data_IF_552679606060
#
_entry.id   IF_552679606060
#
_cell.length_a   1.000
_cell.length_b   1.000
_cell.length_c   1.000
_cell.angle_alpha   90.00
_cell.angle_beta   90.00
_cell.angle_gamma   90.00
#
_symmetry.space_group_name_H-M   'P 1'
#
loop_
_entity.id
_entity.type
_entity.pdbx_description
1 polymer ?
#
# COMPACT_ATOMS: atom_id res chain seq x y z
N UNK A 1 -25.24 25.02 0.28
CA UNK A 1 -26.26 24.41 0.44
C UNK A 1 -27.80 25.59 -0.19
N UNK A 2 -27.14 26.73 0.80
CA UNK A 2 -28.44 27.47 0.55
C UNK A 2 -28.59 27.68 -1.19
N UNK A 3 -27.68 28.11 -2.52
CA UNK A 3 -27.56 28.05 -3.18
C UNK A 3 -27.95 26.90 -4.56
N UNK A 4 -28.67 25.81 -3.32
CA UNK A 4 -28.73 24.60 -3.99
C UNK A 4 -30.83 24.42 -3.57
N UNK A 5 -31.32 25.00 -2.93
CA UNK A 5 -32.71 25.45 -2.11
C UNK A 5 -33.44 25.49 -3.77
N UNK A 6 -32.86 26.32 -4.96
CA UNK A 6 -33.76 26.45 -6.16
C UNK A 6 -34.05 24.90 -6.63
N UNK A 7 -32.93 24.22 -6.42
CA UNK A 7 -32.83 22.74 -7.01
C UNK A 7 -34.04 21.84 -6.09
N UNK A 8 -34.13 22.25 -5.37
CA UNK A 8 -35.17 20.90 -4.16
C UNK A 8 -36.00 20.58 -4.86
N UNK A 9 -37.29 20.95 -5.32
CA UNK A 9 -38.76 20.48 -6.44
C UNK A 9 -38.20 19.68 -7.35
N UNK A 10 -37.24 19.83 -8.25
CA UNK A 10 -36.72 19.19 -9.27
C UNK A 10 -35.58 18.14 -8.92
N UNK A 11 -34.96 17.66 -7.86
CA UNK A 11 -34.12 16.96 -7.30
C UNK A 11 -35.45 15.88 -6.41
N UNK A 12 -36.41 16.25 -5.53
CA UNK A 12 -37.77 15.35 -5.10
C UNK A 12 -38.49 14.78 -6.67
N UNK A 13 -38.46 15.23 -8.00
CA UNK A 13 -38.95 14.88 -9.13
C UNK A 13 -38.11 13.79 -9.81
N UNK A 14 -36.68 13.69 -9.19
CA UNK A 14 -35.44 12.84 -9.72
C UNK A 14 -35.65 11.90 -8.82
N UNK A 15 -35.86 12.33 -7.60
CA UNK A 15 -35.99 11.18 -6.13
C UNK A 15 -36.92 9.91 -6.58
N UNK A 16 -38.35 10.92 -7.00
CA UNK A 16 -39.68 10.02 -6.89
C UNK A 16 -39.81 9.32 -8.82
N UNK A 17 -38.57 9.60 -9.79
CA UNK A 17 -38.05 9.09 -10.36
C UNK A 17 -37.51 7.73 -10.36
N UNK A 18 -37.24 7.36 -9.46
CA UNK A 18 -36.11 6.28 -8.68
C UNK A 18 -34.55 6.90 -8.68
N UNK A 19 -34.21 7.95 -9.03
CA UNK A 19 -32.71 8.21 -8.76
C UNK A 19 -32.47 8.47 -7.14
N UNK A 20 -31.53 8.01 -7.02
CA UNK A 20 -30.63 8.04 -5.39
C UNK A 20 -30.11 9.57 -5.24
N UNK A 21 -30.04 9.25 -3.93
CA UNK A 21 -29.66 11.02 -3.62
C UNK A 21 -28.02 11.27 -4.19
N UNK A 22 -27.56 10.18 -3.57
CA UNK A 22 -26.24 10.50 -4.46
C UNK A 22 -25.79 10.06 -6.07
N UNK A 23 -26.49 9.86 -6.55
CA UNK A 23 -27.32 9.87 -7.91
C UNK A 23 -27.41 11.26 -8.60
N UNK A 24 -28.41 11.90 -7.95
CA UNK A 24 -28.81 13.31 -7.83
C UNK A 24 -27.38 14.29 -7.71
N UNK A 25 -26.82 14.07 -6.54
CA UNK A 25 -25.81 14.73 -6.02
C UNK A 25 -24.41 14.98 -6.84
N UNK A 26 -24.34 13.26 -7.96
CA UNK A 26 -23.06 13.25 -8.68
C UNK A 26 -23.55 14.33 -9.84
N UNK A 27 -25.14 14.07 -9.96
CA UNK A 27 -25.47 15.67 -11.75
C UNK A 27 -25.63 16.42 -11.88
N UNK A 28 -25.22 17.15 -10.03
CA UNK A 28 -25.36 18.63 -9.84
C UNK A 28 -24.18 19.23 -8.95
N UNK A 29 -22.82 18.47 -8.96
CA UNK A 29 -21.64 18.51 -8.61
C UNK A 29 -21.81 18.44 -6.94
N UNK A 30 -22.54 17.74 -6.16
CA UNK A 30 -22.30 18.00 -4.87
C UNK A 30 -22.62 16.83 -4.56
N UNK A 31 -22.60 16.51 -2.80
CA UNK A 31 -22.95 15.39 -2.11
C UNK A 31 -24.16 15.12 -1.48
N UNK A 32 -24.54 13.22 -1.82
CA UNK A 32 -25.63 13.37 -1.17
C UNK A 32 -26.58 13.82 0.35
N UNK A 33 -25.19 13.92 1.03
CA UNK A 33 -25.44 14.82 2.43
C UNK A 33 -26.22 16.52 2.30
N UNK A 34 -26.13 16.73 1.23
CA UNK A 34 -26.24 18.07 0.93
C UNK A 34 -27.69 18.23 0.15
N UNK A 35 -27.94 17.06 -0.63
CA UNK A 35 -29.10 16.79 -1.00
C UNK A 35 -30.23 15.88 -0.16
N UNK A 36 -29.74 15.60 0.61
CA UNK A 36 -30.42 15.46 1.89
C UNK A 36 -30.48 16.58 3.19
N UNK A 37 -29.44 17.11 3.10
CA UNK A 37 -30.31 18.71 4.07
C UNK A 37 -31.47 19.81 3.26
N UNK A 38 -31.41 19.36 1.75
CA UNK A 38 -32.15 20.21 1.16
C UNK A 38 -33.76 19.61 1.15
N UNK A 39 -34.17 18.57 0.98
CA UNK A 39 -35.37 17.61 1.33
C UNK A 39 -35.67 17.97 2.90
N UNK A 40 -34.83 17.93 3.73
CA UNK A 40 -35.29 18.06 5.18
C UNK A 40 -35.91 19.35 5.23
N UNK A 41 -34.70 20.46 4.65
CA UNK A 41 -35.31 21.83 4.58
C UNK A 41 -36.51 22.04 4.23
N UNK A 42 -36.50 21.69 3.51
CA UNK A 42 -38.24 21.89 2.41
C UNK A 42 -38.75 20.58 2.65
N UNK A 43 -39.11 19.90 3.89
CA UNK A 43 -39.61 18.97 3.92
C UNK A 43 -40.59 18.61 3.44
N UNK A 44 -39.20 17.88 2.21
CA UNK A 44 -39.70 17.04 1.20
C UNK A 44 -39.51 15.15 1.33
N UNK A 45 -40.28 14.86 1.36
CA UNK A 45 -40.22 12.97 1.63
C UNK A 45 -39.60 12.69 0.72
N UNK A 46 -38.38 11.84 0.67
CA UNK A 46 -37.71 10.98 0.37
C UNK A 46 -38.36 9.90 -0.29
N UNK A 47 -38.01 9.12 -1.81
CA UNK A 47 -38.70 7.76 -1.36
C UNK A 47 -37.57 6.56 -0.47
N UNK A 48 -38.36 6.37 0.50
CA UNK A 48 -37.75 5.41 1.35
C UNK A 48 -37.32 3.80 0.56
N UNK A 49 -35.59 3.98 -0.06
CA UNK A 49 -35.46 2.71 -0.57
C UNK A 49 -35.19 1.70 0.66
N UNK A 50 -35.41 1.67 1.66
CA UNK A 50 -35.87 1.19 2.77
C UNK A 50 -37.27 0.69 2.95
N UNK A 51 -38.26 1.01 1.91
CA UNK A 51 -39.42 0.16 1.75
C UNK A 51 -39.18 -1.20 1.65
N UNK A 52 -39.65 -1.99 2.46
CA UNK A 52 -39.93 -3.29 2.72
C UNK A 52 -40.25 -4.14 1.86
N UNK A 53 -40.68 -3.68 1.06
CA UNK A 53 -41.58 -4.26 -0.60
C UNK A 53 -40.43 -5.21 -0.91
N UNK A 54 -40.47 -6.42 -0.85
CA UNK A 54 -39.42 -7.32 -1.65
C UNK A 54 -40.03 -7.02 -3.51
N UNK A 55 -38.30 -6.51 -3.84
CA UNK A 55 -38.21 -6.65 -4.70
C UNK A 55 -38.63 -8.19 -5.59
N UNK A 56 -39.90 -8.35 -6.07
CA UNK A 56 -40.29 -9.59 -7.27
C UNK A 56 -39.13 -9.85 -8.20
N UNK A 57 -38.16 -11.11 -8.14
CA UNK A 57 -36.83 -11.25 -9.24
C UNK A 57 -37.12 -12.72 -9.43
N UNK A 58 -38.47 -13.55 -9.67
CA UNK A 58 -38.79 -15.06 -10.14
C UNK A 58 -38.38 -14.90 -11.53
N UNK A 59 -38.09 -16.19 -11.94
CA UNK A 59 -38.08 -16.62 -13.38
C UNK A 59 -36.61 -15.20 -13.97
N UNK A 60 -36.63 -13.73 -13.02
CA UNK A 60 -35.25 -13.51 -13.39
C UNK A 60 -33.75 -14.22 -13.61
N UNK A 61 -32.76 -13.65 -15.02
CA UNK A 61 -31.30 -14.36 -15.16
C UNK A 61 -30.55 -13.35 -14.34
N UNK A 62 -29.89 -13.95 -13.57
CA UNK A 62 -27.97 -13.45 -13.03
C UNK A 62 -27.08 -13.58 -13.57
N UNK A 63 -26.19 -13.70 -14.25
CA UNK A 63 -25.57 -14.67 -15.77
C UNK A 63 -26.47 -16.23 -15.80
N UNK A 64 -25.64 -17.12 -15.59
CA UNK A 64 -26.07 -18.42 -15.57
C UNK A 64 -26.84 -18.70 -14.80
N UNK A 65 -27.44 -18.13 -13.78
CA UNK A 65 -28.40 -18.09 -12.48
C UNK A 65 -29.99 -17.90 -13.10
N UNK A 66 -30.52 -18.68 -12.70
CA UNK A 66 -31.75 -18.55 -12.84
C UNK A 66 -32.94 -18.34 -11.57
N UNK A 67 -33.79 -17.58 -11.31
CA UNK A 67 -34.31 -17.34 -10.11
C UNK A 67 -35.59 -18.06 -9.93
N UNK A 68 -35.49 -18.77 -9.07
CA UNK A 68 -36.92 -19.75 -9.20
C UNK A 68 -38.15 -19.34 -8.47
N UNK A 69 -38.16 -18.99 -7.00
CA UNK A 69 -39.14 -18.10 -5.92
C UNK A 69 -38.05 -17.72 -4.96
N UNK A 70 -38.72 -17.29 -4.09
CA UNK A 70 -38.54 -16.58 -2.69
C UNK A 70 -38.72 -17.85 -1.67
N UNK A 71 -37.46 -17.58 -0.96
CA UNK A 71 -37.53 -18.58 0.40
C UNK A 71 -38.04 -17.77 1.42
N UNK A 72 -38.86 -18.58 2.77
CA UNK A 72 -39.10 -17.43 3.72
C UNK A 72 -37.96 -17.73 4.71
N UNK A 73 -36.73 -18.16 4.60
CA UNK A 73 -36.08 -17.99 5.10
C UNK A 73 -34.70 -16.91 4.69
N UNK A 74 -34.25 -16.33 6.01
CA UNK A 74 -33.41 -14.92 6.07
C UNK A 74 -31.96 -15.25 6.72
N UNK A 75 -31.22 -14.40 6.00
CA UNK A 75 -29.74 -13.79 6.96
C UNK A 75 -29.98 -13.69 8.79
N UNK A 76 -28.42 -13.38 9.17
CA UNK A 76 -28.35 -12.69 10.41
C UNK A 76 -28.79 -11.46 9.89
N UNK A 77 -29.34 -10.66 8.84
CA UNK A 77 -29.24 -9.40 8.59
C UNK A 77 -30.99 -9.03 8.38
N UNK A 78 -31.47 -9.93 8.52
CA UNK A 78 -33.19 -10.00 7.98
C UNK A 78 -33.11 -10.37 6.22
N UNK A 79 -32.20 -10.56 5.50
CA UNK A 79 -32.43 -10.47 4.26
C UNK A 79 -33.04 -11.94 3.53
N UNK A 80 -33.62 -12.03 2.90
CA UNK A 80 -34.91 -13.41 2.10
C UNK A 80 -33.63 -14.13 1.06
N UNK A 81 -33.55 -14.90 1.07
CA UNK A 81 -33.05 -15.64 0.54
C UNK A 81 -34.36 -16.26 -0.92
N UNK A 82 -33.06 -16.39 -2.42
CA UNK A 82 -34.25 -16.87 -3.26
C UNK A 82 -33.64 -18.52 -4.17
N UNK A 83 -34.84 -18.63 -4.06
CA UNK A 83 -33.85 -20.57 -4.75
C UNK A 83 -33.60 -20.25 -6.09
N UNK A 84 -32.72 -20.68 -6.35
CA UNK A 84 -32.25 -20.54 -7.80
C UNK A 84 -31.67 -21.69 -8.34
N UNK A 85 -31.93 -22.09 -10.08
CA UNK A 85 -30.70 -23.23 -10.38
C UNK A 85 -29.65 -22.31 -11.28
N UNK A 86 -28.55 -23.21 -11.98
CA UNK A 86 -28.04 -22.48 -12.93
C UNK A 86 -28.07 -23.51 -14.17
N UNK A 87 -27.87 -22.69 -15.26
CA UNK A 87 -28.14 -23.27 -16.78
C UNK A 87 -26.90 -24.71 -16.60
N UNK A 88 -26.27 -24.16 -16.16
CA UNK A 88 -25.30 -25.71 -15.75
C UNK A 88 -25.54 -27.52 -15.75
N UNK A 89 -26.55 -27.10 -14.44
CA UNK A 89 -27.45 -27.80 -13.98
C UNK A 89 -29.06 -27.84 -13.27
N UNK A 90 -30.06 -27.77 -14.12
CA UNK A 90 -31.80 -26.99 -13.78
C UNK A 90 -31.76 -28.01 -12.50
N UNK A 91 -31.51 -29.17 -12.33
CA UNK A 91 -31.60 -30.22 -11.32
C UNK A 91 -31.14 -30.21 -10.29
N UNK A 92 -30.07 -28.86 -9.70
CA UNK A 92 -29.82 -28.99 -8.69
C UNK A 92 -29.96 -27.16 -8.50
N UNK A 93 -31.13 -27.13 -7.39
CA UNK A 93 -31.19 -26.01 -6.66
C UNK A 93 -30.34 -25.21 -5.90
N UNK A 94 -29.66 -24.25 -5.26
CA UNK A 94 -29.31 -23.12 -4.19
C UNK A 94 -29.77 -21.97 -3.67
N UNK A 95 -29.48 -21.75 -2.31
CA UNK A 95 -29.93 -20.31 -2.01
C UNK A 95 -28.82 -19.37 -2.18
N UNK A 96 -29.72 -17.96 -2.77
CA UNK A 96 -28.77 -17.15 -2.78
C UNK A 96 -29.72 -15.47 -2.30
N UNK A 97 -28.73 -14.69 -1.73
CA UNK A 97 -29.12 -13.69 -0.89
C UNK A 97 -29.61 -12.62 -2.53
N UNK A 98 -30.56 -11.95 -2.47
CA UNK A 98 -31.26 -10.68 -3.53
C UNK A 98 -30.35 -9.86 -3.75
N UNK A 99 -29.92 -9.52 -2.64
CA UNK A 99 -28.17 -8.13 -2.89
C UNK A 99 -27.14 -8.71 -3.81
N UNK A 100 -26.78 -10.23 -4.02
CA UNK A 100 -25.49 -11.06 -4.43
C UNK A 100 -26.20 -10.75 -5.94
N UNK A 101 -27.17 -11.69 -6.39
CA UNK A 101 -27.84 -11.30 -7.53
C UNK A 101 -27.77 -9.81 -8.27
N UNK A 102 -28.43 -9.31 -7.46
CA UNK A 102 -28.73 -8.04 -8.76
C UNK A 102 -27.55 -7.06 -8.70
N UNK A 103 -26.32 -6.90 -7.70
CA UNK A 103 -25.16 -6.68 -7.83
C UNK A 103 -23.65 -7.06 -8.93
N UNK A 104 -24.68 -8.01 -9.37
CA UNK A 104 -23.75 -9.15 -10.12
C UNK A 104 -22.32 -9.88 -9.51
N UNK A 105 -22.86 -9.84 -7.71
CA UNK A 105 -21.65 -10.70 -7.21
C UNK A 105 -22.04 -12.39 -7.04
N UNK A 106 -22.98 -13.03 -7.41
CA UNK A 106 -23.12 -14.25 -8.01
C UNK A 106 -24.09 -14.11 -9.34
N UNK A 107 -23.18 -14.88 -9.89
CA UNK A 107 -24.10 -14.55 -11.30
C UNK A 107 -23.40 -15.87 -12.47
N UNK A 108 -23.16 -17.07 -11.11
CA UNK A 108 -23.36 -18.77 -12.18
C UNK A 108 -22.99 -19.77 -10.91
N UNK A 109 -23.16 -20.97 -11.03
CA UNK A 109 -22.92 -22.39 -9.83
C UNK A 109 -21.59 -22.01 -9.23
N UNK A 110 -20.84 -21.79 -10.48
CA UNK A 110 -19.42 -22.50 -9.65
C UNK A 110 -18.73 -23.51 -10.15
N UNK A 111 -19.56 -24.45 -11.22
CA UNK A 111 -19.23 -25.61 -12.11
C UNK A 111 -18.18 -25.46 -13.37
N UNK A 112 -18.42 -23.87 -13.74
CA UNK A 112 -17.45 -23.38 -14.35
C UNK A 112 -15.89 -23.18 -13.99
N UNK A 113 -15.51 -22.91 -12.20
CA UNK A 113 -14.73 -22.98 -12.28
C UNK A 113 -14.21 -25.02 -11.93
N UNK A 114 -12.93 -24.95 -12.28
CA UNK A 114 -12.24 -26.47 -12.62
C UNK A 114 -11.90 -27.01 -11.52
N UNK A 115 -12.66 -27.64 -11.04
CA UNK A 115 -12.36 -28.56 -9.73
C UNK A 115 -11.93 -29.81 -10.24
N UNK A 116 -10.74 -29.63 -11.06
CA UNK A 116 -10.31 -31.20 -11.43
C UNK A 116 -9.10 -30.87 -12.73
N UNK A 117 -8.86 -29.60 -12.68
CA UNK A 117 -7.54 -29.99 -14.12
C UNK A 117 -6.58 -29.69 -13.53
N UNK A 118 -5.71 -30.66 -13.93
CA UNK A 118 -3.86 -30.22 -14.02
C UNK A 118 -3.88 -29.29 -14.73
N UNK A 119 -2.88 -28.71 -14.39
CA UNK A 119 -2.52 -27.29 -14.22
C UNK A 119 -0.80 -27.68 -15.21
N UNK A 120 -0.33 -28.82 -14.89
CA UNK A 120 0.73 -29.10 -15.52
C UNK A 120 1.02 -28.65 -16.96
N UNK A 121 2.28 -27.76 -17.35
CA UNK A 121 2.77 -27.30 -18.19
C UNK A 121 1.81 -26.26 -18.82
N UNK A 122 0.67 -25.85 -18.06
CA UNK A 122 0.07 -24.32 -18.26
C UNK A 122 1.24 -22.89 -17.74
N UNK A 123 1.07 -21.72 -18.37
CA UNK A 123 2.19 -20.67 -18.05
C UNK A 123 1.07 -19.44 -17.23
N UNK A 124 0.96 -19.15 -16.16
CA UNK A 124 0.77 -17.82 -15.68
C UNK A 124 1.19 -16.85 -15.33
N UNK A 125 1.64 -15.79 -16.38
CA UNK A 125 2.32 -15.15 -16.02
C UNK A 125 4.27 -15.07 -16.89
N UNK A 126 4.92 -15.00 -15.38
CA UNK A 126 6.09 -15.69 -15.95
C UNK A 126 6.73 -16.96 -15.49
N UNK A 127 5.74 -17.62 -14.72
CA UNK A 127 5.40 -18.96 -14.11
C UNK A 127 4.80 -20.29 -15.12
N UNK A 128 5.68 -21.07 -14.98
CA UNK A 128 5.00 -22.41 -16.08
C UNK A 128 4.84 -23.20 -14.93
N UNK A 129 3.52 -23.97 -15.18
CA UNK A 129 3.37 -25.24 -13.96
C UNK A 129 4.44 -26.08 -14.51
N UNK A 130 5.12 -27.29 -13.27
CA UNK A 130 5.53 -27.70 -13.31
C UNK A 130 4.88 -29.47 -13.38
N UNK A 131 4.38 -29.81 -11.92
CA UNK A 131 3.55 -30.31 -11.39
C UNK A 131 3.03 -30.28 -10.18
N UNK A 132 1.93 -31.39 -9.68
CA UNK A 132 1.40 -30.77 -8.04
C UNK A 132 2.69 -31.14 -7.30
N UNK A 133 2.89 -30.50 -6.52
CA UNK A 133 3.78 -30.33 -5.29
C UNK A 133 3.73 -31.28 -4.27
N UNK A 134 2.44 -31.73 -4.21
CA UNK A 134 2.05 -33.03 -3.39
C UNK A 134 1.76 -31.66 -1.91
N UNK A 135 1.77 -30.83 -1.85
CA UNK A 135 1.35 -29.78 -0.43
C UNK A 135 0.00 -29.38 -0.54
N UNK A 136 -0.46 -29.14 0.66
CA UNK A 136 -1.93 -28.61 0.53
C UNK A 136 -2.09 -27.24 1.13
N UNK A 137 -2.63 -26.23 0.53
CA UNK A 137 -3.00 -25.11 1.53
C UNK A 137 -4.03 -24.67 0.63
N UNK A 138 -5.36 -24.02 1.23
CA UNK A 138 -6.89 -25.10 1.02
C UNK A 138 -7.00 -25.36 0.15
N UNK A 139 -5.83 -25.17 -1.14
CA UNK A 139 -5.80 -25.81 -2.58
C UNK A 139 -4.45 -26.90 -2.40
N UNK A 140 -4.80 -27.17 -4.06
CA UNK A 140 -3.61 -28.11 -4.90
C UNK A 140 -2.22 -26.51 -4.49
N UNK A 141 -1.44 -27.15 -4.59
CA UNK A 141 -0.07 -26.18 -4.10
C UNK A 141 0.63 -27.36 -5.56
N UNK A 142 1.22 -26.10 -6.79
CA UNK A 142 1.86 -25.98 -7.87
C UNK A 142 3.29 -26.03 -7.65
N UNK A 143 4.37 -26.67 -8.15
CA UNK A 143 5.06 -26.52 -8.45
C UNK A 143 5.70 -25.72 -9.61
N UNK A 144 6.08 -24.45 -9.91
CA UNK A 144 6.00 -24.45 -10.84
C UNK A 144 7.43 -23.47 -10.71
N UNK A 145 8.30 -23.10 -12.30
CA UNK A 145 9.04 -22.90 -12.86
C UNK A 145 9.34 -21.19 -13.35
N UNK A 146 9.44 -19.96 -12.89
CA UNK A 146 9.82 -18.96 -13.28
C UNK A 146 11.10 -18.76 -14.65
N UNK A 147 10.55 -17.85 -15.69
CA UNK A 147 11.54 -17.51 -16.76
C UNK A 147 13.05 -17.13 -15.70
N UNK A 148 12.71 -16.79 -14.62
CA UNK A 148 13.81 -16.16 -13.92
C UNK A 148 14.99 -17.60 -13.60
N UNK A 149 14.13 -19.03 -13.73
CA UNK A 149 14.94 -19.96 -13.40
C UNK A 149 14.50 -20.87 -12.15
N UNK A 150 14.10 -19.91 -11.55
CA UNK A 150 13.34 -20.19 -9.89
C UNK A 150 12.43 -20.99 -9.75
N UNK A 151 12.72 -22.20 -8.64
CA UNK A 151 11.14 -22.94 -8.66
C UNK A 151 10.50 -22.60 -7.27
N UNK A 152 9.52 -22.59 -7.41
CA UNK A 152 8.76 -22.84 -6.01
C UNK A 152 7.19 -23.01 -6.01
N UNK A 153 6.42 -23.54 -5.04
CA UNK A 153 5.17 -23.81 -5.22
C UNK A 153 4.06 -22.40 -5.07
N UNK A 154 3.42 -22.35 -5.48
CA UNK A 154 2.04 -21.55 -5.33
C UNK A 154 0.87 -22.50 -6.04
N UNK A 155 -0.34 -21.79 -5.29
CA UNK A 155 -1.81 -22.37 -4.94
C UNK A 155 -2.50 -21.85 -6.04
N UNK A 156 -3.48 -23.40 -6.19
CA UNK A 156 -4.04 -22.98 -7.43
C UNK A 156 -5.48 -21.62 -7.55
N UNK A 157 -5.42 -21.41 -6.98
CA UNK A 157 -5.86 -19.87 -6.20
C UNK A 157 -5.51 -18.82 -6.84
N UNK A 158 -4.02 -18.90 -6.78
CA UNK A 158 -3.00 -17.41 -6.83
C UNK A 158 -2.81 -17.58 -8.36
N UNK A 159 -2.33 -18.97 -9.32
CA UNK A 159 -2.46 -18.73 -10.43
C UNK A 159 -3.41 -18.37 -11.10
N UNK A 160 -4.81 -19.18 -11.08
CA UNK A 160 -5.76 -18.54 -11.91
C UNK A 160 -6.22 -16.88 -11.56
N UNK A 161 -6.34 -16.57 -10.29
CA UNK A 161 -6.35 -15.37 -10.00
C UNK A 161 -5.62 -14.41 -10.27
N UNK A 162 -4.38 -15.04 -10.93
CA UNK A 162 -3.34 -14.00 -11.15
C UNK A 162 -2.85 -13.50 -10.13
N UNK A 163 -2.93 -13.28 -8.60
CA UNK A 163 -2.34 -12.86 -7.87
C UNK A 163 -0.72 -13.09 -7.74
N UNK A 164 -0.05 -14.27 -8.58
CA UNK A 164 1.26 -14.74 -8.60
C UNK A 164 1.54 -14.91 -9.70
N UNK A 165 2.10 -13.59 -9.80
CA UNK A 165 2.70 -14.00 -11.68
C UNK A 165 4.25 -14.28 -11.85
N UNK A 166 5.22 -14.43 -11.04
CA UNK A 166 6.26 -14.02 -10.99
C UNK A 166 7.21 -15.24 -9.75
N UNK A 167 8.63 -15.45 -9.42
CA UNK A 167 9.26 -15.60 -8.76
C UNK A 167 9.55 -14.33 -7.65
N UNK A 168 8.84 -13.27 -7.82
CA UNK A 168 9.18 -12.18 -6.70
C UNK A 168 10.55 -11.24 -7.97
N UNK A 169 11.10 -12.26 -8.87
CA UNK A 169 12.47 -11.34 -9.45
C UNK A 169 11.59 -10.28 -10.44
N UNK A 170 10.03 -10.20 -11.23
CA UNK A 170 9.64 -8.94 -11.76
C UNK A 170 9.26 -8.02 -10.88
N UNK A 171 9.36 -8.34 -9.20
CA UNK A 171 9.13 -7.02 -8.50
C UNK A 171 9.97 -6.15 -8.66
N UNK A 172 9.46 -4.88 -8.50
CA UNK A 172 10.40 -3.55 -8.91
C UNK A 172 11.19 -3.11 -8.00
N UNK A 173 12.34 -2.98 -7.61
CA UNK A 173 13.08 -2.50 -6.39
C UNK A 173 14.18 -1.34 -6.53
N UNK A 174 13.97 -0.68 -5.79
CA UNK A 174 14.87 0.16 -5.92
C UNK A 174 14.36 1.65 -6.32
N UNK A 175 14.26 2.25 -7.01
CA UNK A 175 13.64 4.07 -7.91
C UNK A 175 12.31 3.47 -7.86
N UNK A 176 12.33 1.79 -9.26
CA UNK A 176 11.13 1.37 -9.59
C UNK A 176 10.40 1.09 -8.64
N UNK A 177 10.18 1.07 -7.17
CA UNK A 177 9.15 0.43 -6.33
C UNK A 177 8.72 2.01 -6.19
N UNK A 178 7.69 1.73 -5.76
CA UNK A 178 6.35 2.89 -5.43
C UNK A 178 6.94 3.74 -3.27
N UNK A 179 7.38 2.41 -2.54
CA UNK A 179 7.65 2.87 -1.94
C UNK A 179 9.54 3.26 -1.72
N UNK A 180 10.07 3.58 -2.29
CA UNK A 180 11.20 3.85 -2.47
C UNK A 180 11.76 5.36 -1.77
N UNK A 181 12.35 4.84 -0.83
CA UNK A 181 12.73 6.00 0.01
C UNK A 181 13.69 6.71 -0.39
N UNK A 182 14.33 6.87 -2.16
CA UNK A 182 15.53 7.94 -2.66
C UNK A 182 16.67 7.50 -1.89
N UNK A 183 17.21 6.60 -1.84
CA UNK A 183 18.48 5.66 -1.72
C UNK A 183 18.68 4.53 -2.45
N UNK A 184 19.74 4.23 -3.25
CA UNK A 184 20.47 3.47 -3.81
C UNK A 184 20.67 2.22 -2.18
N UNK A 185 20.89 0.73 -3.49
CA UNK A 185 21.26 -0.34 -2.43
C UNK A 185 22.46 -0.20 -1.91
N UNK A 186 23.76 0.45 -2.95
CA UNK A 186 24.55 0.45 -2.31
C UNK A 186 24.54 1.71 -1.08
N UNK A 187 24.21 2.99 -1.36
CA UNK A 187 24.63 3.91 -0.25
C UNK A 187 23.65 3.55 1.26
N UNK A 188 22.73 2.56 1.24
CA UNK A 188 22.07 1.70 2.18
C UNK A 188 23.29 1.03 3.27
N UNK A 189 24.04 -0.16 2.12
CA UNK A 189 25.30 -1.07 2.55
C UNK A 189 26.09 0.09 3.35
N UNK A 190 26.46 0.97 2.46
CA UNK A 190 27.55 1.54 3.39
C UNK A 190 27.35 2.81 4.54
N UNK A 191 26.12 3.27 4.46
CA UNK A 191 25.16 3.73 5.99
C UNK A 191 25.64 2.57 6.67
N UNK A 192 25.38 1.12 6.93
CA UNK A 192 25.60 0.23 8.04
C UNK A 192 26.77 -0.07 7.94
N UNK A 193 27.84 0.55 7.25
CA UNK A 193 29.15 0.25 7.68
C UNK A 193 30.17 1.44 8.70
N UNK A 194 29.00 2.63 8.78
CA UNK A 194 29.30 3.70 10.22
C UNK A 194 28.83 3.80 11.15
N UNK A 195 28.88 1.93 11.79
CA UNK A 195 28.41 1.66 13.14
C UNK A 195 29.20 2.60 14.05
N UNK A 196 30.75 2.22 14.16
CA UNK A 196 31.62 2.56 14.67
C UNK A 196 31.59 4.10 15.00
N UNK A 197 31.66 4.58 13.71
CA UNK A 197 31.42 6.34 13.77
C UNK A 197 30.30 6.98 14.14
N UNK A 198 29.27 6.08 14.36
CA UNK A 198 27.39 6.63 15.14
C UNK A 198 28.19 6.42 16.55
N UNK A 199 28.55 5.34 17.15
CA UNK A 199 28.73 5.29 18.74
C UNK A 199 29.32 5.94 19.31
N UNK A 200 30.73 6.13 18.69
CA UNK A 200 31.84 7.20 19.13
C UNK A 200 31.18 8.41 19.22
N UNK A 201 30.33 9.13 18.25
CA UNK A 201 29.73 10.10 18.05
C UNK A 201 28.24 10.39 19.69
N UNK A 202 27.68 9.12 19.32
CA UNK A 202 27.03 9.60 21.21
C UNK A 202 27.79 9.18 22.13
N UNK A 203 28.82 8.51 22.19
CA UNK A 203 29.81 8.41 23.74
C UNK A 203 30.33 9.79 23.62
N UNK A 204 30.63 10.58 22.82
CA UNK A 204 31.50 12.05 22.72
C UNK A 204 29.98 13.11 23.49
N UNK A 205 29.08 12.89 22.81
CA UNK A 205 28.06 13.64 23.86
C UNK A 205 27.53 12.89 24.87
N UNK A 206 27.91 11.67 25.67
CA UNK A 206 27.50 11.19 26.83
C UNK A 206 26.47 10.65 26.37
N UNK A 207 25.52 9.85 25.37
CA UNK A 207 24.38 9.80 24.90
C UNK A 207 23.45 10.62 25.34
N UNK A 208 23.37 12.00 25.15
CA UNK A 208 22.72 13.05 25.44
C UNK A 208 22.19 13.88 23.99
N UNK A 209 21.34 14.16 23.69
CA UNK A 209 20.84 15.58 22.45
C UNK A 209 21.97 17.12 23.10
N UNK A 210 22.54 17.11 22.30
CA UNK A 210 23.20 18.42 21.72
C UNK A 210 22.75 19.75 22.00
N UNK A 211 21.35 19.41 21.64
CA UNK A 211 20.25 20.36 21.43
C UNK A 211 19.91 20.71 23.29
N UNK A 212 18.87 19.91 23.42
CA UNK A 212 17.89 19.70 24.64
C UNK A 212 18.45 18.68 25.93
N UNK A 213 19.92 18.58 25.74
CA UNK A 213 20.57 17.61 27.07
C UNK A 213 19.91 16.33 27.77
N UNK A 214 18.70 16.12 26.69
CA UNK A 214 18.54 14.52 27.36
C UNK A 214 18.47 13.66 26.73
N UNK A 215 18.31 12.38 27.47
CA UNK A 215 18.75 11.04 26.43
C UNK A 215 17.65 10.82 25.62
N UNK A 216 17.99 9.92 24.49
CA UNK A 216 16.68 9.57 23.46
C UNK A 216 16.13 8.42 24.33
N UNK A 217 14.74 8.30 23.71
CA UNK A 217 13.79 7.16 24.02
C UNK A 217 12.71 6.19 23.10
N UNK A 218 12.06 5.54 23.12
CA UNK A 218 11.73 4.97 22.15
C UNK A 218 10.91 5.54 21.36
N UNK A 219 10.03 6.35 21.53
CA UNK A 219 9.32 7.33 20.51
C UNK A 219 10.30 8.22 20.01
N UNK A 220 11.28 8.91 20.81
CA UNK A 220 12.42 9.74 20.39
C UNK A 220 13.39 9.73 20.41
N UNK A 221 14.19 8.73 19.47
CA UNK A 221 15.37 8.43 19.90
C UNK A 221 16.34 9.39 19.40
N UNK A 222 18.03 8.98 19.81
CA UNK A 222 18.96 9.78 19.40
C UNK A 222 19.25 9.56 18.02
N UNK A 223 19.08 10.61 17.07
CA UNK A 223 19.82 10.49 15.76
C UNK A 223 21.40 11.12 15.67
N UNK A 224 22.27 10.64 15.17
CA UNK A 224 23.74 11.25 14.96
C UNK A 224 23.59 12.32 13.79
N UNK A 225 23.72 13.48 13.78
CA UNK A 225 23.40 14.13 12.63
C UNK A 225 25.18 14.17 12.37
N UNK A 226 25.12 14.88 10.83
CA UNK A 226 26.53 15.70 10.08
C UNK A 226 26.25 17.18 10.53
N UNK A 227 27.48 17.54 11.14
CA UNK A 227 27.80 18.90 10.96
C UNK A 227 28.75 19.56 9.89
N UNK A 228 29.27 19.16 9.11
CA UNK A 228 30.39 19.22 7.74
C UNK A 228 29.74 19.30 6.29
N UNK A 229 30.00 17.75 6.04
CA UNK A 229 29.35 17.44 5.20
C UNK A 229 28.57 16.25 5.17
N UNK A 230 26.97 16.04 4.08
CA UNK A 230 26.51 14.95 4.51
C UNK A 230 26.73 14.13 4.16
N UNK A 231 25.79 12.76 4.09
CA UNK A 231 26.61 11.78 3.81
C UNK A 231 26.64 11.32 2.29
N UNK A 232 25.56 12.29 1.65
CA UNK A 232 25.78 11.75 0.20
C UNK A 232 26.82 12.52 -0.36
N UNK A 233 27.33 13.75 0.09
CA UNK A 233 28.34 14.61 -0.33
C UNK A 233 29.75 13.95 0.05
N UNK A 234 29.88 13.10 1.61
CA UNK A 234 31.01 12.25 1.55
C UNK A 234 31.25 11.26 0.38
N UNK A 235 29.55 10.56 0.43
CA UNK A 235 29.79 9.37 -0.61
C UNK A 235 30.45 9.98 -1.81
N UNK A 236 30.02 10.94 -2.76
CA UNK A 236 30.64 11.58 -3.73
C UNK A 236 31.95 11.44 -3.87
N UNK A 237 32.45 12.36 -2.90
CA UNK A 237 34.09 12.29 -2.57
C UNK A 237 34.90 11.32 -2.45
N UNK A 238 34.10 10.39 -1.77
CA UNK A 238 34.64 8.75 -1.18
C UNK A 238 34.84 8.13 -2.44
N UNK A 239 33.91 8.51 -3.61
CA UNK A 239 33.97 7.69 -5.08
C UNK A 239 35.16 8.93 -6.01
N UNK A 240 34.95 9.85 -6.08
CA UNK A 240 36.09 10.16 -6.89
C UNK A 240 37.65 10.33 -6.66
N UNK A 241 37.47 10.18 -4.86
CA UNK A 241 39.11 9.85 -4.58
C UNK A 241 39.59 8.03 -4.58
N UNK A 242 38.54 7.47 -4.62
CA UNK A 242 37.95 5.64 -5.22
C UNK A 242 38.62 5.30 -6.95
N UNK A 243 38.11 6.91 -7.66
CA UNK A 243 38.19 6.52 -8.96
C UNK A 243 36.93 5.82 -9.51
N UNK A 244 35.99 5.47 -8.55
CA UNK A 244 34.58 4.52 -9.21
C UNK A 244 33.69 5.70 -9.07
N UNK A 245 32.41 4.89 -10.12
CA UNK A 245 31.52 5.60 -10.83
C UNK A 245 30.03 5.03 -9.67
N UNK A 246 29.48 5.85 -9.73
CA UNK A 246 28.35 5.55 -9.21
C UNK A 246 27.37 4.60 -9.77
N UNK A 247 27.26 3.38 -9.06
CA UNK A 247 26.73 1.99 -9.04
C UNK A 247 25.30 1.99 -8.23
N UNK A 248 24.22 1.97 -8.85
CA UNK A 248 22.83 1.49 -8.00
C UNK A 248 23.05 0.24 -7.11
N UNK A 249 23.78 -0.98 -7.38
CA UNK A 249 23.55 -2.29 -6.75
C UNK A 249 25.37 -2.43 -6.43
N UNK A 250 25.39 -3.40 -5.21
CA UNK A 250 26.68 -3.61 -4.39
C UNK A 250 27.26 -4.07 -5.47
N UNK A 251 27.11 -5.42 -6.20
CA UNK A 251 27.28 -6.41 -7.19
C UNK A 251 28.32 -5.92 -8.13
N UNK A 252 27.99 -4.78 -8.25
CA UNK A 252 28.12 -4.48 -9.89
C UNK A 252 30.03 -3.54 -9.28
N UNK A 253 30.55 -3.53 -7.82
CA UNK A 253 31.65 -3.79 -7.14
C UNK A 253 32.26 -4.79 -7.54
N UNK A 254 33.52 -5.04 -7.74
CA UNK A 254 34.23 -6.29 -7.03
C UNK A 254 34.81 -5.94 -5.61
N UNK A 255 35.11 -7.14 -4.86
CA UNK A 255 35.18 -6.86 -3.65
C UNK A 255 36.23 -5.72 -3.21
N UNK A 256 37.54 -5.39 -3.80
CA UNK A 256 38.24 -4.87 -3.57
C UNK A 256 38.39 -3.46 -3.49
N UNK A 257 37.37 -3.34 -4.63
CA UNK A 257 36.73 -1.96 -5.02
C UNK A 257 36.35 -1.42 -3.71
N UNK A 258 35.10 -2.55 -3.77
CA UNK A 258 34.19 -1.97 -2.21
C UNK A 258 34.73 -1.80 -1.06
N UNK A 259 35.81 -2.38 -0.76
CA UNK A 259 36.52 -2.28 0.08
C UNK A 259 37.14 -1.08 0.40
N UNK A 260 38.18 -0.80 -0.71
CA UNK A 260 38.82 0.54 -0.94
C UNK A 260 37.42 1.38 -0.33
N UNK A 261 36.19 1.35 -1.27
CA UNK A 261 35.31 2.50 -0.97
C UNK A 261 34.63 2.71 0.32
N UNK A 262 34.57 1.46 1.04
CA UNK A 262 34.28 1.55 2.61
C UNK A 262 35.42 2.25 3.36
N UNK A 263 36.85 1.60 3.37
CA UNK A 263 37.76 2.29 3.84
C UNK A 263 37.87 4.07 3.86
N UNK A 264 37.71 4.44 2.72
CA UNK A 264 37.60 5.72 1.96
C UNK A 264 36.72 6.83 3.01
N UNK A 265 35.27 5.98 2.87
CA UNK A 265 34.10 6.58 3.04
C UNK A 265 34.48 6.66 4.81
N UNK A 266 34.58 5.57 5.64
CA UNK A 266 34.86 5.71 6.87
C UNK A 266 36.15 6.67 7.44
N UNK A 267 37.06 6.92 6.75
CA UNK A 267 38.27 7.70 7.17
C UNK A 267 37.65 9.16 6.88
N UNK A 268 37.09 9.45 5.46
CA UNK A 268 36.68 10.49 5.36
C UNK A 268 35.17 11.08 6.76
N UNK A 269 34.53 10.87 6.98
CA UNK A 269 33.44 10.60 8.29
C UNK A 269 34.31 11.08 9.50
N UNK A 270 35.64 10.66 9.76
CA UNK A 270 36.26 11.11 10.87
C UNK A 270 37.19 12.30 10.35
N UNK A 271 37.88 12.21 9.70
CA UNK A 271 38.18 13.21 8.89
C UNK A 271 37.74 14.57 8.81
N UNK A 272 35.91 14.52 8.75
CA UNK A 272 35.28 15.63 9.19
C UNK A 272 34.54 15.64 10.36
N UNK A 273 35.38 14.84 11.27
CA UNK A 273 34.57 15.14 12.67
C UNK A 273 33.34 14.08 12.76
N UNK A 274 32.90 14.30 14.37
CA UNK A 274 32.04 13.24 14.72
C UNK A 274 30.99 14.13 14.79
N UNK A 275 29.66 13.04 14.75
CA UNK A 275 28.61 13.94 14.06
C UNK A 275 28.17 13.52 15.68
N UNK A 276 26.88 14.99 15.92
CA UNK A 276 26.17 15.27 16.76
C UNK A 276 24.74 14.36 17.10
N UNK A 277 24.56 13.83 18.78
CA UNK A 277 23.16 13.39 18.43
C UNK A 277 22.72 14.56 18.83
N UNK A 278 21.45 14.01 18.48
CA UNK A 278 20.21 14.97 18.49
C UNK A 278 18.72 14.26 18.42
N UNK A 279 17.85 14.66 19.02
CA UNK A 279 16.69 13.69 19.12
C UNK A 279 16.07 13.57 17.51
N UNK A 280 15.04 12.81 17.13
CA UNK A 280 14.55 12.83 16.12
C UNK A 280 13.64 13.86 15.85
N UNK A 281 13.03 14.09 16.44
CA UNK A 281 12.20 15.08 16.50
C UNK A 281 12.77 16.52 15.94
N UNK A 282 13.79 16.61 16.71
CA UNK A 282 14.40 17.78 16.66
C UNK A 282 15.54 17.43 15.10
N UNK A 283 15.85 16.29 14.86
CA UNK A 283 16.53 16.35 12.99
C UNK A 283 15.47 16.36 12.49
N UNK A 284 14.54 16.01 12.25
CA UNK A 284 13.30 16.32 11.49
C UNK A 284 13.07 17.40 11.16
N UNK A 285 12.53 18.58 12.59
CA UNK A 285 12.62 19.59 12.28
C UNK A 285 13.20 20.40 11.81
N UNK A 286 15.07 20.20 11.88
CA UNK A 286 15.98 20.91 11.15
C UNK A 286 16.54 20.67 9.64
N UNK A 287 15.74 19.69 9.53
CA UNK A 287 15.40 19.08 7.60
C UNK A 287 14.19 19.92 6.60
N UNK A 288 13.32 20.23 7.99
CA UNK A 288 12.09 20.85 7.30
C UNK A 288 12.47 22.03 7.25
N UNK A 289 13.05 22.92 8.26
CA UNK A 289 13.70 24.10 7.88
C UNK A 289 14.66 24.56 6.41
N UNK A 290 16.07 23.98 6.93
CA UNK A 290 17.17 24.00 6.00
C UNK A 290 17.49 23.10 4.63
N UNK A 291 16.22 22.30 4.59
CA UNK A 291 16.41 21.17 3.62
C UNK A 291 17.51 20.50 3.62
N UNK A 292 17.52 19.77 2.94
CA UNK A 292 18.67 18.29 2.81
C UNK A 292 20.13 19.01 2.32
N UNK A 293 20.48 19.83 1.86
CA UNK A 293 21.63 20.55 0.91
C UNK A 293 21.88 22.12 2.64
N UNK A 294 22.76 21.69 3.22
CA UNK A 294 23.24 22.93 4.57
C UNK A 294 24.04 22.80 4.70
N UNK A 295 25.26 23.79 4.21
CA UNK A 295 26.64 24.27 5.41
C UNK A 295 26.32 24.30 6.58
N UNK A 296 27.43 23.80 7.39
CA UNK A 296 27.77 23.63 9.08
C UNK A 296 27.39 24.68 9.21
N UNK A 297 26.64 26.21 8.80
CA UNK A 297 26.20 27.67 9.73
C UNK A 297 24.92 26.83 9.93
N UNK A 298 24.09 26.44 9.05
CA UNK A 298 22.83 26.13 9.60
C UNK A 298 22.52 25.79 10.96
N UNK A 299 23.32 24.51 11.42
CA UNK A 299 23.27 23.88 12.59
C UNK A 299 23.49 24.67 13.73
N UNK A 300 24.09 26.04 13.69
CA UNK A 300 24.79 26.71 14.91
C UNK A 300 23.66 27.53 14.96
N UNK A 301 22.75 27.75 13.75
CA UNK A 301 21.74 28.85 13.74
C UNK A 301 20.98 27.77 13.90
N UNK A 302 20.40 26.87 13.73
CA UNK A 302 19.01 26.12 13.91
C UNK A 302 19.62 25.89 16.04
N UNK A 303 20.85 25.33 16.71
CA UNK A 303 21.00 25.47 17.81
C UNK A 303 20.54 26.50 18.96
N UNK A 304 20.79 27.80 18.23
CA UNK A 304 20.51 29.26 18.62
C UNK A 304 19.13 29.43 18.99
N UNK A 305 18.37 28.98 17.64
CA UNK A 305 17.04 29.30 17.68
C UNK A 305 16.45 28.16 19.08
N UNK A 306 16.76 26.94 18.96
CA UNK A 306 16.01 26.07 20.28
C UNK A 306 16.67 26.48 21.41
N UNK A 307 18.08 26.66 21.85
CA UNK A 307 18.31 27.11 23.03
C UNK A 307 17.60 28.14 23.39
N UNK A 308 16.95 29.44 22.81
CA UNK A 308 16.39 30.40 22.90
C UNK A 308 14.76 30.16 23.45
N UNK A 309 14.79 29.01 23.03
CA UNK A 309 13.13 28.30 23.22
C UNK A 309 13.13 27.46 24.55
N UNK A 310 13.87 27.22 24.49
CA UNK A 310 14.12 26.22 26.12
C UNK A 310 14.46 27.29 27.73
N UNK A 311 14.41 28.18 27.24
CA UNK A 311 14.74 29.76 28.50
C UNK A 311 13.55 30.18 28.65
#
# INVERSE_FOLDING_TARGET
MKEFLIFGQEWFELNQKGYSLRKIGKLYGTTHKTVGRVFDFLKLSRINWYNNELINITNQKFGQITVINILNETDHNGKRYWLCYCSCNSNKQFKVISSDLRRGRKTHCGCNFPLKNDLSGQTFGYLTVVKDSGERSPLVMWQTKCTCGKTHPVSTSDLISGHTKSCGCKRPKGEEHYKWSGSSEIKLYLRGKLKEWKKDSLNYASYRCVISGEVGNRKDPLEVHHLFKSFSSIYHESLELCKLEEVSNIGEYTKEELDLLIHTLISKHYEYGLGVPIKRSLHLEYHHFFKKESPSGNFEEFLRLKRSELK
#
